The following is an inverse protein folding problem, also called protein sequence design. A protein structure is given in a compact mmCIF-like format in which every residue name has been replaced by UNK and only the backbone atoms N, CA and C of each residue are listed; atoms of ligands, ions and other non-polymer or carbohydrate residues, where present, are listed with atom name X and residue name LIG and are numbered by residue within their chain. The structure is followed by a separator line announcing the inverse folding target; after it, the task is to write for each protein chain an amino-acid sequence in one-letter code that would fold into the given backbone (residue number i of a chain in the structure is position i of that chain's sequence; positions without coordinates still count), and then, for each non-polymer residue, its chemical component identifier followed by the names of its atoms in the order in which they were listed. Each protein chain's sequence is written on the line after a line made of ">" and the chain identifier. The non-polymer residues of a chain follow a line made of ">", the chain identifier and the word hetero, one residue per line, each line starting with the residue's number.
data_IF_657841136156
#
_entry.id   IF_657841136156
#
_cell.length_a   1.000
_cell.length_b   1.000
_cell.length_c   1.000
_cell.angle_alpha   90.00
_cell.angle_beta   90.00
_cell.angle_gamma   90.00
#
_symmetry.space_group_name_H-M   'P 1'
#
loop_
_entity.id
_entity.type
_entity.pdbx_description
1 polymer ?
#
# COMPACT_ATOMS: atom_id res chain seq x y z
N UNK A 1 -34.55 -14.72 21.30
CA UNK A 1 -33.12 -16.42 21.23
C UNK A 1 -32.18 -14.50 20.51
N UNK A 2 -30.88 -15.28 20.77
CA UNK A 2 -29.90 -14.36 19.73
C UNK A 2 -29.60 -14.96 19.09
N UNK A 3 -29.92 -13.87 17.72
CA UNK A 3 -29.57 -13.91 16.36
C UNK A 3 -27.93 -14.46 15.88
N UNK A 4 -28.18 -15.61 15.18
CA UNK A 4 -27.00 -16.15 14.74
C UNK A 4 -26.08 -15.39 13.95
N UNK A 5 -24.79 -15.43 14.13
CA UNK A 5 -24.05 -14.28 13.19
C UNK A 5 -24.53 -14.32 11.46
N UNK A 6 -24.78 -15.58 10.97
CA UNK A 6 -25.18 -16.35 9.95
C UNK A 6 -26.63 -15.47 9.57
N UNK A 7 -27.85 -15.64 10.46
CA UNK A 7 -28.77 -14.79 10.05
C UNK A 7 -28.52 -13.27 10.29
N UNK A 8 -27.67 -12.73 11.23
CA UNK A 8 -27.30 -11.39 10.69
C UNK A 8 -26.69 -10.83 9.71
N UNK A 9 -25.83 -11.91 9.08
CA UNK A 9 -25.18 -11.32 7.75
C UNK A 9 -26.14 -11.39 6.89
N UNK A 10 -27.39 -12.44 6.33
CA UNK A 10 -28.02 -13.10 6.20
C UNK A 10 -29.33 -11.84 5.93
N UNK A 11 -29.48 -11.24 7.32
CA UNK A 11 -30.77 -9.89 7.69
C UNK A 11 -30.02 -8.79 7.12
N UNK A 12 -28.80 -8.49 6.94
CA UNK A 12 -27.94 -7.46 6.40
C UNK A 12 -27.82 -7.52 4.66
N UNK A 13 -27.47 -8.18 4.83
CA UNK A 13 -27.76 -9.01 2.49
C UNK A 13 -28.73 -8.27 2.27
N UNK A 14 -29.84 -8.80 2.95
CA UNK A 14 -31.34 -8.63 2.18
C UNK A 14 -31.80 -7.38 2.62
N UNK A 15 -31.46 -6.63 3.86
CA UNK A 15 -31.78 -5.05 4.12
C UNK A 15 -30.53 -4.74 2.72
N UNK A 16 -29.36 -4.89 3.02
CA UNK A 16 -28.40 -4.24 1.87
C UNK A 16 -29.02 -4.65 0.40
N UNK A 17 -29.79 -5.53 0.01
CA UNK A 17 -30.28 -5.55 -1.66
C UNK A 17 -31.77 -5.08 -1.98
N UNK A 18 -32.12 -4.20 -0.55
CA UNK A 18 -33.70 -3.57 -1.10
C UNK A 18 -32.96 -1.99 -1.13
N UNK A 19 -32.67 -1.83 -1.94
CA UNK A 19 -32.48 -0.23 -3.29
C UNK A 19 -32.46 0.65 -2.37
N UNK A 20 -31.29 0.62 -1.42
CA UNK A 20 -30.47 1.83 -1.29
C UNK A 20 -29.42 2.14 -2.57
N UNK A 21 -29.46 3.55 -3.11
CA UNK A 21 -28.67 3.84 -4.45
C UNK A 21 -27.41 3.57 -3.57
N UNK A 22 -26.82 2.52 -4.35
CA UNK A 22 -24.91 2.22 -3.71
C UNK A 22 -24.34 3.45 -4.01
N UNK A 23 -23.71 4.14 -2.38
CA UNK A 23 -22.55 5.28 -2.59
C UNK A 23 -22.07 5.39 -4.09
N UNK A 24 -21.52 6.44 -4.10
CA UNK A 24 -20.73 6.93 -6.01
C UNK A 24 -19.56 5.98 -4.99
N UNK A 25 -18.83 5.97 -4.02
CA UNK A 25 -17.90 4.95 -3.93
C UNK A 25 -18.11 4.21 -2.31
N UNK A 26 -17.58 2.61 -1.65
CA UNK A 26 -17.86 2.32 -0.91
C UNK A 26 -16.68 2.75 0.06
N UNK A 27 -17.24 3.57 1.46
CA UNK A 27 -16.65 3.82 2.28
C UNK A 27 -15.58 2.76 3.23
N UNK A 28 -14.08 2.43 3.08
CA UNK A 28 -13.35 1.32 3.95
C UNK A 28 -12.47 2.08 4.70
N UNK A 29 -12.40 1.86 5.74
CA UNK A 29 -11.83 2.58 7.03
C UNK A 29 -10.42 1.82 7.54
N UNK A 30 -9.07 1.78 7.16
CA UNK A 30 -8.15 1.38 8.07
C UNK A 30 -7.62 2.14 9.07
N UNK A 31 -7.97 1.89 10.72
CA UNK A 31 -7.11 2.37 11.63
C UNK A 31 -6.09 1.48 12.11
N UNK A 32 -4.95 2.39 12.37
CA UNK A 32 -3.52 1.61 13.36
C UNK A 32 -3.87 2.78 14.37
N UNK A 33 -4.85 3.54 15.41
CA UNK A 33 -5.03 4.55 16.31
C UNK A 33 -6.20 3.54 16.87
N UNK A 34 -6.75 4.79 17.94
CA UNK A 34 -7.91 3.66 19.22
C UNK A 34 -8.70 4.95 18.65
N UNK A 35 -8.75 6.23 17.85
CA UNK A 35 -9.83 6.84 17.81
C UNK A 35 -11.23 6.35 17.87
N UNK A 36 -12.55 6.86 17.81
CA UNK A 36 -13.82 6.41 17.37
C UNK A 36 -13.69 6.07 16.16
N UNK A 37 -14.50 4.65 16.02
CA UNK A 37 -15.12 4.14 14.87
C UNK A 37 -16.10 4.79 14.13
N UNK A 38 -16.00 5.33 12.62
CA UNK A 38 -16.69 5.75 11.92
C UNK A 38 -17.57 4.33 11.80
N UNK A 39 -18.58 4.85 12.33
CA UNK A 39 -20.46 3.92 11.93
C UNK A 39 -20.55 4.23 10.64
N UNK A 40 -20.38 5.18 9.49
CA UNK A 40 -20.81 4.89 8.54
C UNK A 40 -20.11 3.84 7.54
N UNK A 41 -18.83 3.64 7.54
CA UNK A 41 -17.89 2.73 6.87
C UNK A 41 -17.63 1.76 7.25
N UNK A 42 -17.04 0.34 6.57
CA UNK A 42 -16.90 -0.73 6.81
C UNK A 42 -15.28 -0.23 7.52
N UNK A 43 -15.25 -1.01 8.63
CA UNK A 43 -13.50 -0.66 9.59
C UNK A 43 -12.87 -2.01 9.59
N UNK A 44 -11.33 -1.84 9.22
CA UNK A 44 -10.51 -2.69 9.87
C UNK A 44 -9.20 -2.29 10.79
N UNK A 45 -9.33 -2.59 11.63
CA UNK A 45 -8.58 -2.18 12.90
C UNK A 45 -6.88 -2.74 12.19
N UNK A 46 -6.26 -1.97 12.78
CA UNK A 46 -5.13 -2.42 12.34
C UNK A 46 -4.11 -1.71 13.70
N UNK A 47 -4.38 -1.40 14.51
CA UNK A 47 -4.18 -0.99 15.91
C UNK A 47 -2.96 -1.31 16.67
N UNK A 48 -2.84 -2.80 16.08
CA UNK A 48 -1.93 -3.97 16.18
C UNK A 48 -0.61 -3.90 15.42
N UNK A 49 -0.48 -3.48 14.36
CA UNK A 49 0.36 -3.10 13.21
C UNK A 49 1.25 -1.68 13.57
N UNK A 50 0.35 -0.47 14.06
CA UNK A 50 0.72 1.05 14.10
C UNK A 50 2.60 0.97 14.44
N UNK A 51 2.81 -0.19 15.33
CA UNK A 51 4.28 0.37 15.89
C UNK A 51 4.48 0.76 16.96
N UNK A 52 3.53 1.24 17.71
CA UNK A 52 3.66 2.08 18.68
C UNK A 52 4.61 2.85 19.04
N UNK A 53 5.57 2.31 20.44
CA UNK A 53 6.49 2.56 20.99
C UNK A 53 7.12 1.54 21.10
N UNK A 54 7.41 0.63 20.83
CA UNK A 54 7.86 -0.53 20.79
C UNK A 54 7.85 -1.77 19.47
N UNK A 55 6.91 -2.35 18.84
CA UNK A 55 7.89 -3.49 18.01
C UNK A 55 6.72 -3.47 17.16
N UNK A 56 7.09 -3.34 16.18
CA UNK A 56 6.19 -4.64 15.20
C UNK A 56 5.93 -5.73 15.68
N UNK A 57 4.72 -6.36 15.06
CA UNK A 57 4.65 -7.65 14.90
C UNK A 57 5.28 -8.74 14.01
N UNK A 58 5.86 -9.97 14.14
CA UNK A 58 6.42 -10.33 13.09
C UNK A 58 5.48 -10.41 11.88
N UNK A 59 6.25 -10.90 10.58
CA UNK A 59 5.67 -11.28 9.08
C UNK A 59 4.17 -11.72 9.24
N UNK A 60 4.58 -13.09 9.95
CA UNK A 60 3.47 -14.22 9.99
C UNK A 60 2.29 -13.78 10.30
N UNK A 61 2.17 -12.73 11.39
CA UNK A 61 0.99 -11.89 12.14
C UNK A 61 0.72 -10.72 11.06
N UNK A 62 1.69 -9.92 10.68
CA UNK A 62 1.11 -9.25 9.18
C UNK A 62 0.82 -9.66 7.79
N UNK A 63 0.64 -11.02 7.74
CA UNK A 63 -0.22 -12.06 6.25
C UNK A 63 -1.19 -12.45 7.01
N UNK A 64 -1.37 -13.20 8.20
CA UNK A 64 -2.51 -13.48 8.82
C UNK A 64 -3.33 -12.52 9.34
N UNK A 65 -2.95 -11.75 10.11
CA UNK A 65 -4.10 -11.29 10.86
C UNK A 65 -4.57 -9.07 9.53
N UNK A 66 -3.62 -9.00 9.18
CA UNK A 66 -3.74 -8.08 8.41
C UNK A 66 -4.13 -8.17 6.92
N UNK A 67 -3.38 -8.40 5.95
CA UNK A 67 -3.50 -9.05 5.20
C UNK A 67 -4.24 -9.85 4.38
N UNK A 68 -4.31 -10.88 4.92
CA UNK A 68 -5.77 -11.71 4.42
C UNK A 68 -7.28 -11.22 4.99
N UNK A 69 -7.34 -10.67 6.07
CA UNK A 69 -8.91 -9.42 6.10
C UNK A 69 -8.56 -8.48 5.14
N UNK A 70 -7.85 -7.91 4.47
CA UNK A 70 -7.45 -6.91 3.73
C UNK A 70 -8.36 -7.53 1.80
N UNK A 71 -7.42 -8.90 2.21
CA UNK A 71 -8.52 -9.73 0.80
C UNK A 71 -9.86 -10.27 0.77
N UNK A 72 -9.52 -10.58 2.01
CA UNK A 72 -11.30 -11.10 2.35
C UNK A 72 -12.17 -9.60 1.43
N UNK A 73 -12.04 -8.76 2.30
CA UNK A 73 -12.38 -7.28 2.21
C UNK A 73 -12.85 -7.19 0.96
N UNK A 74 -11.31 -6.81 0.03
CA UNK A 74 -11.40 -6.68 -1.27
C UNK A 74 -12.61 -7.83 -2.48
N UNK A 75 -12.32 -9.10 -1.54
CA UNK A 75 -13.08 -10.25 -2.60
C UNK A 75 -14.87 -9.95 -2.11
N UNK A 76 -15.17 -9.47 -1.30
CA UNK A 76 -16.28 -9.68 -0.81
C UNK A 76 -16.72 -8.16 -1.11
N UNK A 77 -16.32 -6.65 -1.44
CA UNK A 77 -16.69 -5.87 -2.09
C UNK A 77 -16.94 -5.89 -3.86
N UNK A 78 -16.13 -6.50 -4.48
CA UNK A 78 -16.25 -7.38 -5.47
C UNK A 78 -17.35 -7.79 -6.02
N UNK A 79 -17.53 -9.32 -5.19
CA UNK A 79 -18.62 -9.43 -5.19
C UNK A 79 -19.92 -8.85 -5.39
N UNK A 80 -19.87 -7.39 -4.88
CA UNK A 80 -21.56 -7.14 -5.16
C UNK A 80 -21.18 -6.15 -6.11
N UNK A 81 -20.47 -6.35 -6.93
CA UNK A 81 -20.69 -5.11 -8.26
C UNK A 81 -19.91 -3.80 -7.36
N UNK A 82 -19.03 -4.04 -6.55
CA UNK A 82 -18.39 -2.67 -6.24
C UNK A 82 -17.20 -2.17 -6.88
N UNK A 83 -16.72 -1.17 -7.39
CA UNK A 83 -15.50 -1.24 -7.91
C UNK A 83 -14.61 0.05 -7.37
N UNK A 84 -15.60 1.66 -6.80
CA UNK A 84 -14.70 2.19 -6.44
C UNK A 84 -14.88 2.84 -4.76
N UNK A 85 -14.20 2.58 -4.24
CA UNK A 85 -13.47 2.51 -2.46
C UNK A 85 -13.13 3.72 -2.32
N UNK A 86 -13.64 4.35 -1.50
CA UNK A 86 -13.23 5.77 -0.97
C UNK A 86 -12.49 4.66 0.21
N UNK A 87 -11.45 5.11 0.40
CA UNK A 87 -10.30 4.97 1.77
C UNK A 87 -10.11 6.43 2.39
N UNK A 88 -10.49 5.47 4.13
CA UNK A 88 -10.02 6.80 5.38
C UNK A 88 -9.22 5.41 6.40
N UNK A 89 -9.36 6.20 7.57
CA UNK A 89 -8.15 6.37 8.57
C UNK A 89 -6.54 6.69 8.45
N UNK A 90 -6.05 5.77 9.24
CA UNK A 90 -4.41 6.57 9.66
C UNK A 90 -3.61 5.05 9.66
N UNK A 91 -2.60 4.77 8.81
CA UNK A 91 -2.03 3.62 8.64
C UNK A 91 -0.75 3.73 8.27
N UNK A 92 0.16 3.06 8.73
CA UNK A 92 1.69 3.03 8.62
C UNK A 92 1.93 2.33 6.75
N UNK A 93 2.97 2.68 6.43
CA UNK A 93 3.31 2.49 4.78
C UNK A 93 3.46 1.09 4.45
N UNK A 94 3.48 0.28 5.37
CA UNK A 94 3.30 -1.00 4.86
C UNK A 94 1.32 -1.67 4.87
N UNK A 95 1.06 -1.44 5.75
CA UNK A 95 -0.04 -1.21 6.12
C UNK A 95 -1.26 -0.55 4.20
N UNK A 96 -0.75 0.76 4.40
CA UNK A 96 -0.84 1.10 2.89
C UNK A 96 -0.35 0.75 2.02
N UNK A 97 0.51 0.02 1.58
CA UNK A 97 0.99 -0.25 0.44
C UNK A 97 -0.02 -1.83 -0.05
N UNK A 98 -0.51 -2.45 1.54
CA UNK A 98 -1.06 -3.94 1.60
C UNK A 98 -2.36 -3.80 0.93
N UNK A 99 -2.91 -2.39 1.74
CA UNK A 99 -4.56 -2.11 0.87
C UNK A 99 -4.14 -1.93 -0.22
N UNK A 100 -3.31 -1.11 -0.91
CA UNK A 100 -3.52 -1.03 -2.47
C UNK A 100 -3.15 -1.91 -3.11
N UNK A 101 -2.55 -2.51 -2.57
CA UNK A 101 -2.14 -3.90 -3.37
C UNK A 101 -3.79 -5.30 -3.28
N UNK A 102 -4.01 -5.24 -2.62
CA UNK A 102 -5.28 -6.01 -1.78
C UNK A 102 -6.52 -5.17 -2.87
N UNK A 103 -6.09 -4.11 -3.25
CA UNK A 103 -7.51 -3.28 -4.15
C UNK A 103 -7.37 -2.78 -5.62
N UNK A 104 -5.90 -3.87 -6.12
CA UNK A 104 -5.10 -3.49 -7.06
C UNK A 104 -6.23 -3.10 -8.33
N UNK A 105 -5.40 -2.20 -9.18
CA UNK A 105 -5.91 -1.54 -10.49
C UNK A 105 -6.49 -3.08 -11.47
N UNK A 106 -5.33 -4.19 -11.46
CA UNK A 106 -5.78 -5.45 -12.13
C UNK A 106 -6.67 -5.94 -11.98
N UNK A 107 -7.59 -5.74 -10.16
CA UNK A 107 -8.78 -6.68 -10.26
C UNK A 107 -10.12 -5.85 -10.75
N UNK A 108 -9.77 -4.68 -10.93
CA UNK A 108 -11.40 -3.27 -11.48
C UNK A 108 -11.47 -2.88 -10.60
N UNK A 109 -10.48 -2.24 -9.27
CA UNK A 109 -10.53 -1.57 -8.53
C UNK A 109 -10.10 0.34 -8.64
N UNK A 110 -11.02 1.06 -8.34
CA UNK A 110 -10.98 2.43 -8.52
C UNK A 110 -10.93 2.79 -7.02
N UNK A 111 -9.88 3.93 -6.80
CA UNK A 111 -9.47 4.66 -5.05
C UNK A 111 -9.43 5.79 -5.00
N UNK A 112 -10.24 6.95 -4.42
CA UNK A 112 -10.15 7.77 -3.47
C UNK A 112 -9.44 7.31 -2.21
N UNK A 113 -8.42 8.37 -2.36
CA UNK A 113 -7.13 8.09 -1.16
C UNK A 113 -7.43 9.47 -0.60
N UNK A 114 -7.70 9.81 0.76
CA UNK A 114 -7.77 10.61 0.95
C UNK A 114 -5.97 11.66 1.70
N UNK A 115 -5.96 12.96 1.41
CA UNK A 115 -4.50 13.01 1.40
C UNK A 115 -5.58 14.77 2.67
N UNK A 116 -4.07 15.94 3.15
CA UNK A 116 -3.99 17.05 3.47
C UNK A 116 -5.09 17.87 2.60
N UNK A 117 -4.73 17.29 1.29
CA UNK A 117 -4.98 18.61 0.40
C UNK A 117 -6.83 18.13 -0.01
N UNK A 118 -7.03 17.27 0.01
CA UNK A 118 -8.44 16.66 -0.56
C UNK A 118 -7.97 15.01 -0.95
N UNK A 119 -8.88 14.27 -2.12
CA UNK A 119 -9.04 13.34 -1.91
C UNK A 119 -8.46 12.91 -3.57
N UNK A 120 -7.33 12.10 -3.62
CA UNK A 120 -6.31 11.25 -4.55
C UNK A 120 -7.10 10.53 -5.48
N UNK A 121 -7.45 10.57 -6.62
CA UNK A 121 -8.15 9.57 -7.50
C UNK A 121 -7.24 8.71 -7.88
N UNK A 122 -7.24 7.55 -8.41
CA UNK A 122 -6.69 6.34 -9.37
C UNK A 122 -6.84 6.58 -10.60
N UNK A 123 -8.53 6.85 -10.80
CA UNK A 123 -9.01 6.74 -11.75
C UNK A 123 -8.76 8.51 -12.80
N UNK A 124 -7.55 9.22 -11.80
CA UNK A 124 -7.48 10.70 -12.74
C UNK A 124 -5.95 10.16 -13.22
N UNK A 125 -6.75 9.78 -14.36
CA UNK A 125 -5.28 9.97 -15.81
C UNK A 125 -4.22 10.61 -15.67
N UNK A 126 -2.92 10.14 -16.09
CA UNK A 126 -1.96 11.06 -16.10
C UNK A 126 -2.03 11.95 -17.29
N UNK A 127 -1.74 13.19 -17.24
CA UNK A 127 -1.35 14.20 -18.23
C UNK A 127 0.28 14.27 -19.10
N UNK A 128 0.38 14.66 -20.10
CA UNK A 128 1.53 14.88 -20.97
C UNK A 128 2.39 16.06 -19.53
N UNK A 129 3.25 16.30 -18.94
CA UNK A 129 3.73 17.09 -18.04
C UNK A 129 3.79 16.58 -16.50
N UNK A 130 2.75 15.53 -16.06
CA UNK A 130 2.51 14.82 -15.02
C UNK A 130 3.33 14.49 -14.59
N UNK A 131 4.17 13.53 -15.55
CA UNK A 131 5.66 12.76 -15.37
C UNK A 131 7.64 12.94 -15.51
N UNK A 132 6.71 14.49 -15.49
CA UNK A 132 8.01 15.28 -15.62
C UNK A 132 8.66 16.04 -14.01
N UNK A 133 7.99 15.34 -13.53
CA UNK A 133 9.23 15.18 -12.29
C UNK A 133 10.30 14.61 -11.80
N UNK A 134 11.30 15.03 -11.17
CA UNK A 134 12.81 15.00 -11.57
C UNK A 134 12.88 13.77 -10.65
N UNK A 135 12.27 12.49 -10.74
CA UNK A 135 12.77 11.35 -9.80
C UNK A 135 14.31 10.74 -10.43
N UNK A 136 15.01 10.62 -9.79
CA UNK A 136 16.29 9.75 -9.83
C UNK A 136 16.37 8.52 -9.55
N UNK A 137 16.74 7.95 -10.81
CA UNK A 137 16.33 6.21 -11.12
C UNK A 137 17.86 5.65 -10.82
N UNK A 138 18.31 5.29 -9.75
CA UNK A 138 19.32 4.16 -10.03
C UNK A 138 19.19 2.29 -10.03
N UNK A 139 20.35 2.07 -11.08
CA UNK A 139 19.27 0.60 -11.48
C UNK A 139 20.33 0.00 -10.65
N UNK A 140 20.39 -1.42 -10.04
CA UNK A 140 21.33 -2.27 -9.38
C UNK A 140 21.60 -3.12 -10.36
N UNK A 141 23.63 -3.35 -10.09
CA UNK A 141 23.62 -4.31 -11.41
C UNK A 141 23.58 -5.96 -10.94
N UNK A 142 23.44 -6.03 -9.23
CA UNK A 142 23.41 -7.02 -8.71
C UNK A 142 21.98 -7.48 -7.90
N UNK A 143 22.17 -8.80 -7.59
CA UNK A 143 20.86 -9.00 -6.20
C UNK A 143 21.71 -8.82 -4.99
N UNK A 144 20.61 -9.14 -3.96
CA UNK A 144 21.19 -8.92 -2.49
C UNK A 144 20.90 -10.57 -1.81
N UNK A 145 21.41 -11.51 -1.74
CA UNK A 145 21.34 -12.84 -1.47
C UNK A 145 19.75 -13.68 -2.31
N UNK A 146 19.69 -13.32 -3.56
CA UNK A 146 19.08 -13.46 -4.36
C UNK A 146 17.17 -12.40 -4.36
N UNK A 147 17.49 -11.46 -4.33
CA UNK A 147 16.55 -10.51 -3.84
C UNK A 147 16.72 -9.23 -4.37
N UNK A 148 15.71 -8.32 -5.36
CA UNK A 148 15.60 -7.13 -5.40
C UNK A 148 15.51 -6.23 -4.11
N UNK A 149 16.43 -5.31 -3.94
CA UNK A 149 16.51 -4.73 -2.93
C UNK A 149 15.87 -2.71 -3.46
N UNK A 150 14.59 -2.72 -3.33
CA UNK A 150 14.22 -0.93 -4.01
C UNK A 150 13.89 -0.60 -2.73
N UNK A 151 14.40 0.76 -2.86
CA UNK A 151 14.27 1.61 -1.94
C UNK A 151 13.78 2.91 -3.18
N UNK A 152 12.55 3.38 -2.25
CA UNK A 152 11.35 4.00 -2.97
C UNK A 152 11.38 5.85 -2.48
N UNK A 153 11.67 6.76 -2.00
CA UNK A 153 11.66 7.81 -1.54
C UNK A 153 10.69 9.30 -2.26
N UNK A 154 10.27 9.84 -1.54
CA UNK A 154 9.65 10.82 -1.73
C UNK A 154 9.54 12.05 -0.42
N UNK A 155 10.59 12.80 -0.76
CA UNK A 155 11.23 14.35 0.47
C UNK A 155 11.99 13.19 0.59
N UNK A 156 12.67 12.04 1.30
CA UNK A 156 13.18 11.73 1.95
C UNK A 156 13.89 10.27 1.65
N UNK A 157 15.42 9.88 0.82
CA UNK A 157 15.98 9.17 0.36
C UNK A 157 16.48 8.44 0.84
N UNK A 158 15.34 6.49 1.36
CA UNK A 158 15.81 6.17 2.44
C UNK A 158 17.35 5.18 2.32
N UNK A 159 17.85 5.06 0.92
CA UNK A 159 18.89 4.46 0.42
C UNK A 159 20.36 4.09 1.39
N UNK A 160 20.23 5.49 1.95
CA UNK A 160 21.59 5.50 2.74
C UNK A 160 21.43 5.12 3.80
N UNK A 161 19.84 4.94 4.99
CA UNK A 161 19.58 4.34 5.45
C UNK A 161 19.53 2.31 5.42
N UNK A 162 19.35 2.47 4.60
CA UNK A 162 19.80 0.92 4.14
C UNK A 162 21.20 -0.03 4.38
N UNK A 163 21.72 1.24 3.07
CA UNK A 163 23.39 1.11 3.75
C UNK A 163 23.80 0.66 4.90
N UNK A 164 23.91 1.69 5.54
CA UNK A 164 24.19 1.80 6.79
C UNK A 164 23.54 0.86 8.00
N UNK A 165 22.17 0.10 7.62
CA UNK A 165 21.45 -0.22 8.72
C UNK A 165 21.14 -1.95 8.35
N UNK A 166 21.67 -2.07 6.87
CA UNK A 166 20.86 -3.74 6.12
C UNK A 166 22.41 -4.06 5.70
N UNK A 167 23.38 -3.35 5.96
CA UNK A 167 24.58 -3.63 5.23
C UNK A 167 24.33 -3.99 3.13
N UNK A 168 23.64 -3.05 2.87
CA UNK A 168 23.61 -3.18 0.91
C UNK A 168 24.15 -2.14 0.74
N UNK A 169 24.82 -3.12 -0.38
CA UNK A 169 25.97 -2.67 -1.40
C UNK A 169 24.85 -1.33 -2.04
N UNK A 170 25.61 -0.41 -2.42
CA UNK A 170 24.50 0.60 -4.01
C UNK A 170 24.34 -0.06 -5.10
N UNK A 171 25.32 -1.09 -5.50
CA UNK A 171 25.17 -1.89 -6.77
C UNK A 171 24.21 -2.89 -6.63
N UNK A 172 23.75 -3.39 -5.62
CA UNK A 172 22.22 -3.79 -5.31
C UNK A 172 20.97 -3.63 -5.07
N UNK A 173 21.32 -2.23 -4.89
CA UNK A 173 19.85 -1.16 -4.47
C UNK A 173 19.17 -0.47 -5.62
N UNK A 174 18.16 -0.79 -6.14
CA UNK A 174 16.83 -0.44 -7.12
C UNK A 174 16.60 1.05 -6.02
N UNK A 175 17.47 2.11 -6.47
CA UNK A 175 17.24 3.33 -6.04
C UNK A 175 15.87 4.13 -7.02
N UNK A 176 14.91 4.63 -6.20
CA UNK A 176 13.77 5.52 -6.95
C UNK A 176 14.14 6.48 -5.94
N UNK A 177 14.50 8.41 -6.17
CA UNK A 177 14.10 8.76 -5.36
C UNK A 177 13.82 10.29 -5.92
N UNK A 178 12.49 10.96 -5.29
CA UNK A 178 11.78 12.50 -5.79
C UNK A 178 12.11 13.04 -4.02
N UNK A 179 12.89 14.45 -4.80
CA UNK A 179 12.79 15.24 -3.69
C UNK A 179 12.41 16.73 -3.84
N UNK A 180 11.28 16.47 -4.19
CA UNK A 180 10.39 17.15 -4.09
C UNK A 180 8.83 16.61 -3.61
N UNK A 181 7.74 17.26 -3.39
CA UNK A 181 6.53 16.90 -2.93
C UNK A 181 5.61 16.67 -4.01
N UNK A 182 4.63 15.51 -4.26
CA UNK A 182 4.09 15.08 -4.73
C UNK A 182 2.29 15.97 -4.66
N UNK A 183 2.20 16.39 -5.56
CA UNK A 183 0.84 17.87 -5.01
C UNK A 183 -0.37 17.30 -5.74
N UNK A 184 -0.65 16.24 -6.66
CA UNK A 184 -1.81 16.04 -7.04
C UNK A 184 -1.92 14.28 -7.46
N UNK A 185 -2.82 14.00 -7.48
CA UNK A 185 -3.35 12.70 -7.70
C UNK A 185 -2.58 11.67 -9.37
N UNK A 186 -2.70 12.42 -10.32
CA UNK A 186 -2.10 12.66 -11.44
C UNK A 186 -0.32 12.79 -11.50
N UNK A 187 -0.07 13.38 -10.54
CA UNK A 187 1.64 13.29 -10.26
C UNK A 187 1.72 12.09 -9.63
N UNK A 188 1.19 11.10 -8.71
CA UNK A 188 1.40 10.18 -7.68
C UNK A 188 0.62 8.93 -8.57
N UNK A 189 -0.09 9.16 -9.31
CA UNK A 189 0.04 8.04 -10.05
C UNK A 189 0.93 7.81 -11.61
N UNK A 190 1.15 8.81 -11.77
CA UNK A 190 2.61 8.89 -13.14
C UNK A 190 4.17 8.53 -12.32
N UNK A 191 4.09 8.75 -10.95
CA UNK A 191 5.19 8.52 -10.06
C UNK A 191 4.90 6.71 -9.94
N UNK A 192 3.67 6.58 -9.49
CA UNK A 192 3.83 4.79 -9.05
C UNK A 192 3.93 4.30 -10.69
N UNK A 193 3.35 4.68 -10.89
CA UNK A 193 3.52 3.72 -12.74
C UNK A 193 5.13 3.67 -12.91
N UNK A 194 5.88 5.05 -12.94
CA UNK A 194 6.90 5.46 -13.07
C UNK A 194 7.97 4.27 -12.74
N UNK A 195 8.06 4.26 -10.96
CA UNK A 195 8.46 3.53 -9.89
C UNK A 195 8.17 2.22 -10.80
N UNK A 196 7.16 1.66 -10.47
CA UNK A 196 6.73 0.33 -10.56
C UNK A 196 7.76 -0.58 -12.08
N UNK A 197 7.02 0.14 -13.59
CA UNK A 197 8.24 0.08 -14.55
C UNK A 197 9.37 0.47 -14.57
N UNK A 198 10.23 0.88 -13.83
CA UNK A 198 11.61 0.67 -13.33
C UNK A 198 12.01 -0.19 -12.38
N UNK A 199 10.98 -0.93 -11.43
CA UNK A 199 11.10 -1.99 -10.64
C UNK A 199 10.77 -3.59 -11.52
N UNK A 200 9.77 -3.52 -12.39
CA UNK A 200 9.65 -4.43 -13.34
C UNK A 200 11.10 -4.91 -14.41
N UNK A 201 11.42 -3.50 -14.74
CA UNK A 201 12.92 -3.84 -15.93
C UNK A 201 13.64 -4.30 -15.30
N UNK A 202 14.46 -3.64 -13.37
CA UNK A 202 14.41 -4.29 -12.97
C UNK A 202 14.91 -5.66 -12.49
N UNK A 203 13.93 -6.58 -12.20
CA UNK A 203 13.25 -7.48 -12.10
C UNK A 203 13.52 -8.82 -13.34
N UNK A 204 12.80 -8.28 -14.25
CA UNK A 204 12.66 -9.04 -15.59
C UNK A 204 14.55 -9.31 -15.92
N UNK A 205 15.41 -8.05 -15.45
CA UNK A 205 17.14 -8.40 -16.43
C UNK A 205 17.51 -9.31 -15.27
N UNK A 206 17.33 -8.86 -13.89
CA UNK A 206 17.72 -9.74 -12.54
C UNK A 206 17.58 -11.06 -12.17
N UNK A 207 15.79 -11.01 -12.22
CA UNK A 207 15.23 -12.51 -11.98
C UNK A 207 15.37 -12.69 -10.66
N UNK A 208 14.83 -11.93 -9.96
CA UNK A 208 15.13 -12.02 -8.36
C UNK A 208 13.92 -13.04 -8.09
N UNK A 209 14.51 -13.53 -7.03
CA UNK A 209 13.64 -15.05 -6.26
C UNK A 209 12.45 -14.19 -5.21
N UNK A 210 12.60 -12.84 -4.86
CA UNK A 210 11.74 -11.93 -4.27
C UNK A 210 11.83 -10.16 -4.44
N UNK A 211 11.56 -9.52 -3.94
CA UNK A 211 11.86 -8.20 -3.57
C UNK A 211 11.72 -7.79 -2.19
N UNK A 212 12.42 -7.14 -1.65
CA UNK A 212 12.83 -6.21 -0.16
C UNK A 212 12.40 -4.68 -0.94
N UNK A 213 11.00 -4.22 0.08
CA UNK A 213 10.95 -3.13 -0.42
C UNK A 213 10.60 -1.98 0.93
N UNK A 214 11.24 -1.37 0.41
CA UNK A 214 11.39 0.27 1.56
C UNK A 214 11.10 1.30 0.86
N UNK A 215 9.98 1.89 1.81
CA UNK A 215 9.52 2.98 1.35
C UNK A 215 9.50 4.28 2.40
N UNK A 216 9.82 5.53 1.76
CA UNK A 216 9.74 6.73 2.73
C UNK A 216 9.24 7.91 1.87
N UNK A 217 7.99 7.90 2.81
CA UNK A 217 6.81 9.00 1.71
C UNK A 217 5.46 9.11 2.48
N UNK A 218 4.61 9.52 1.60
CA UNK A 218 3.03 9.74 2.05
C UNK A 218 2.36 8.57 1.87
N UNK A 219 2.01 8.29 2.59
CA UNK A 219 1.05 6.82 2.65
C UNK A 219 -0.02 7.36 1.66
N UNK A 220 -0.64 7.82 1.14
CA UNK A 220 -1.33 7.74 0.03
C UNK A 220 -0.67 7.53 -1.15
N UNK A 221 0.84 7.61 -1.62
CA UNK A 221 1.87 7.15 -2.27
C UNK A 221 1.84 5.91 -2.75
N UNK A 222 2.44 5.31 -0.91
CA UNK A 222 2.31 4.23 -1.02
C UNK A 222 1.11 3.44 -1.43
N UNK A 223 -0.23 3.85 -1.30
CA UNK A 223 -1.20 2.98 -1.60
C UNK A 223 -1.41 3.37 -3.19
N UNK A 224 -0.83 4.00 -3.65
CA UNK A 224 -0.86 4.56 -4.69
C UNK A 224 -0.12 3.36 -5.62
N UNK A 225 0.71 3.23 -5.46
CA UNK A 225 2.12 2.50 -5.60
C UNK A 225 1.81 0.88 -5.55
N UNK A 226 0.91 0.05 -4.40
CA UNK A 226 0.98 -0.83 -3.95
C UNK A 226 -0.54 -1.05 -5.42
N UNK A 227 -1.75 -0.52 -5.24
CA UNK A 227 -2.57 -0.38 -6.35
C UNK A 227 -1.98 -0.61 -7.35
N UNK A 228 -1.07 -0.43 -8.22
CA UNK A 228 -0.22 -0.66 -9.52
C UNK A 228 0.61 -1.71 -9.34
N UNK A 229 0.86 -2.20 -8.19
CA UNK A 229 1.70 -3.40 -7.70
C UNK A 229 1.49 -4.84 -8.17
N UNK A 230 1.20 -5.13 -9.90
CA UNK A 230 0.81 -6.35 -10.12
C UNK A 230 1.44 -7.48 -10.32
N UNK A 231 1.76 -8.39 -11.09
CA UNK A 231 2.25 -9.44 -11.84
C UNK A 231 4.38 -8.98 -10.91
N UNK A 232 3.90 -8.63 -9.66
CA UNK A 232 5.12 -8.58 -9.77
C UNK A 232 6.08 -9.69 -8.61
N UNK A 233 7.33 -9.97 -8.54
CA UNK A 233 7.86 -11.24 -7.66
C UNK A 233 7.31 -10.82 -6.29
N UNK A 234 7.61 -11.87 -5.43
CA UNK A 234 7.13 -12.29 -3.94
C UNK A 234 7.83 -10.66 -2.96
N UNK A 235 6.71 -9.75 -2.63
CA UNK A 235 7.01 -8.44 -1.88
C UNK A 235 7.06 -8.88 -0.52
N UNK A 236 8.17 -8.62 -0.04
CA UNK A 236 8.65 -8.71 1.87
C UNK A 236 8.68 -6.85 1.99
N UNK A 237 7.63 -6.53 2.38
CA UNK A 237 7.58 -5.11 3.05
C UNK A 237 8.38 -4.86 4.32
N UNK A 238 9.18 -3.27 4.65
CA UNK A 238 9.78 -3.29 5.60
C UNK A 238 9.52 -1.94 5.96
N UNK A 239 9.32 -1.60 7.05
CA UNK A 239 8.90 -0.70 7.93
C UNK A 239 9.96 -0.24 9.04
N UNK A 240 10.62 1.15 9.33
CA UNK A 240 11.33 1.92 9.56
C UNK A 240 11.03 2.11 11.35
N UNK A 241 11.89 1.04 11.98
CA UNK A 241 11.92 1.52 13.33
C UNK A 241 12.64 2.61 14.25
N UNK A 242 11.56 4.01 14.38
CA UNK A 242 12.60 4.51 14.81
C UNK A 242 13.54 4.75 16.05
N UNK A 243 12.87 3.73 16.98
CA UNK A 243 13.81 3.44 18.32
C UNK A 243 15.10 2.79 17.95
N UNK A 244 14.86 1.76 17.13
CA UNK A 244 16.27 0.99 17.16
C UNK A 244 16.88 1.80 15.95
N UNK A 245 16.46 2.27 14.93
CA UNK A 245 17.22 2.94 13.85
C UNK A 245 17.58 2.24 12.56
N UNK A 246 16.41 1.11 12.43
CA UNK A 246 16.69 0.36 11.49
C UNK A 246 15.09 -0.25 10.43
N UNK A 247 15.51 -1.15 10.05
CA UNK A 247 14.26 -1.30 9.28
C UNK A 247 13.91 -2.53 9.46
N UNK A 248 12.92 -3.07 9.90
CA UNK A 248 12.63 -4.52 9.94
C UNK A 248 11.36 -4.78 9.38
N UNK A 249 11.54 -5.98 8.74
CA UNK A 249 10.25 -6.81 7.50
C UNK A 249 8.83 -6.97 8.43
N UNK A 250 7.77 -6.62 7.45
CA UNK A 250 6.56 -6.72 7.71
C UNK A 250 5.74 -7.74 7.11
N UNK A 251 4.71 -6.91 6.46
CA UNK A 251 3.51 -7.74 5.47
C UNK A 251 4.85 -8.70 4.34
N UNK A 252 4.57 -9.41 4.00
CA UNK A 252 4.70 -10.28 2.80
C UNK A 252 3.51 -10.55 1.96
N UNK A 253 3.45 -10.07 0.47
CA UNK A 253 2.35 -10.29 -0.25
C UNK A 253 3.16 -10.98 -1.75
#
# INVERSE_FOLDING_TARGET
>A
APISRVELLRTLEGALSQKLPLPASFPLHVRSDRNEADETALEIDASAFSGGSATFPDPVRWTEELLAPLERTARWIRARGISRVALGGSYRLSTAFALGWSLRSAIGFELEIPTREGAWRTDDRPQAGDADLAWRLEQPTSLDDDHLVVSVGVLRDPSADLSATAGASADTIMNAYLSEPLTSARAAQASAGLVKRAVDAAAGRLKPSGIKLFIAGPAAFAVALGHRWNAMPPTQMHEFLAAERRYVPTVRL
#
